data_IF_147721433865
#
_entry.id   IF_147721433865
#
_cell.length_a   1.000
_cell.length_b   1.000
_cell.length_c   1.000
_cell.angle_alpha   90.00
_cell.angle_beta   90.00
_cell.angle_gamma   90.00
#
_symmetry.space_group_name_H-M   'P 1'
#
loop_
_entity.id
_entity.type
_entity.pdbx_description
1 polymer ?
#
# COMPACT_ATOMS: atom_id res chain seq x y z
N UNK A 1 5.36 20.11 -16.25
CA UNK A 1 4.57 20.85 -15.35
C UNK A 1 5.12 21.02 -14.23
N UNK A 2 5.68 22.28 -14.33
CA UNK A 2 7.04 22.39 -13.26
C UNK A 2 6.66 22.83 -12.30
N UNK A 3 5.53 23.99 -11.32
CA UNK A 3 4.60 24.05 -10.61
C UNK A 3 3.41 23.68 -9.55
N UNK A 4 2.92 22.74 -10.90
CA UNK A 4 1.44 22.23 -10.37
C UNK A 4 1.69 21.32 -9.32
N UNK A 5 2.33 21.02 -8.47
CA UNK A 5 3.03 20.43 -6.67
C UNK A 5 2.43 21.81 -5.85
N UNK A 6 3.41 22.50 -6.21
CA UNK A 6 3.79 23.84 -5.16
C UNK A 6 2.45 24.39 -5.18
N UNK A 7 1.63 24.77 -6.21
CA UNK A 7 0.32 25.22 -6.86
C UNK A 7 -0.95 24.56 -5.31
N UNK A 8 -0.28 23.68 -6.10
CA UNK A 8 -1.22 22.68 -5.33
C UNK A 8 -1.73 22.92 -3.40
N UNK A 9 -0.33 22.70 -3.12
CA UNK A 9 0.27 23.31 -2.05
C UNK A 9 -0.04 24.65 -1.39
N UNK A 10 -0.21 25.65 -2.39
CA UNK A 10 -0.16 27.34 -2.03
C UNK A 10 -2.14 27.18 -2.15
N UNK A 11 -2.83 26.64 -2.97
CA UNK A 11 -4.10 26.46 -3.25
C UNK A 11 -4.74 25.88 -1.93
N UNK A 12 -4.20 24.79 -1.64
CA UNK A 12 -5.14 23.69 0.11
C UNK A 12 -4.56 24.70 1.23
N UNK A 13 -3.16 25.33 1.45
CA UNK A 13 -3.04 26.24 2.64
C UNK A 13 -4.12 27.39 2.18
N UNK A 14 -4.59 28.02 1.28
CA UNK A 14 -5.11 29.21 1.38
C UNK A 14 -6.88 29.04 1.41
N UNK A 15 -7.15 27.83 0.78
CA UNK A 15 -8.13 27.44 1.08
C UNK A 15 -8.68 27.03 2.73
N UNK A 16 -7.65 26.59 3.01
CA UNK A 16 -7.51 26.02 4.70
C UNK A 16 -7.75 27.66 5.83
N UNK A 17 -6.62 29.00 5.30
CA UNK A 17 -6.52 29.61 5.84
C UNK A 17 -8.11 30.74 5.97
N UNK A 18 -8.98 31.13 5.04
CA UNK A 18 -9.71 31.22 4.86
C UNK A 18 -10.54 31.60 6.24
N UNK A 19 -11.25 32.88 6.69
CA UNK A 19 -11.81 33.30 7.40
C UNK A 19 -13.08 32.97 7.80
N UNK A 20 -13.22 31.97 7.07
CA UNK A 20 -14.94 30.89 7.51
C UNK A 20 -14.49 29.88 6.34
N UNK A 21 -13.47 28.53 7.06
CA UNK A 21 -13.09 27.38 6.51
C UNK A 21 -14.11 26.90 6.68
N UNK A 22 -15.37 26.85 5.09
CA UNK A 22 -16.59 25.90 4.42
C UNK A 22 -15.82 24.41 4.02
N UNK A 23 -14.37 24.36 4.07
CA UNK A 23 -13.29 23.66 3.14
C UNK A 23 -12.66 22.99 4.43
N UNK A 24 -13.15 21.30 4.20
CA UNK A 24 -11.94 19.87 5.18
C UNK A 24 -11.13 20.01 4.03
N UNK A 25 -10.17 19.25 4.31
CA UNK A 25 -9.24 18.39 3.40
C UNK A 25 -9.11 16.86 3.84
N UNK A 26 -9.79 15.97 3.11
CA UNK A 26 -9.49 14.33 3.72
C UNK A 26 -8.57 13.97 2.84
N UNK A 27 -8.37 12.77 3.14
CA UNK A 27 -7.23 12.07 2.31
C UNK A 27 -7.70 10.44 2.47
N UNK A 28 -7.12 9.61 1.20
CA UNK A 28 -7.84 8.31 0.90
C UNK A 28 -7.13 7.33 2.38
N UNK A 29 -5.87 7.33 2.94
CA UNK A 29 -5.62 6.70 3.91
C UNK A 29 -4.13 7.83 5.30
N UNK A 30 -4.30 6.57 5.84
CA UNK A 30 -3.85 7.63 6.83
C UNK A 30 -2.41 8.39 6.53
N UNK A 31 -1.56 7.57 5.15
CA UNK A 31 -0.16 7.74 5.06
C UNK A 31 -0.63 8.92 4.05
N UNK A 32 -1.72 9.25 2.89
CA UNK A 32 -2.03 10.41 2.37
C UNK A 32 -2.19 11.81 3.21
N UNK A 33 -2.82 11.40 4.55
CA UNK A 33 -3.07 12.56 5.66
C UNK A 33 -1.76 12.89 6.10
N UNK A 34 -0.99 12.26 6.57
CA UNK A 34 0.43 12.43 7.37
C UNK A 34 1.44 13.27 6.08
N UNK A 35 1.13 12.55 4.30
CA UNK A 35 1.72 13.32 3.49
C UNK A 35 1.35 14.47 3.28
N UNK A 36 0.45 15.19 3.18
CA UNK A 36 -0.79 16.13 3.15
C UNK A 36 0.06 17.44 4.16
N UNK A 37 -0.19 16.56 5.45
CA UNK A 37 0.63 17.22 6.63
C UNK A 37 1.69 17.92 6.75
N UNK A 38 2.31 17.20 5.92
CA UNK A 38 4.19 17.18 5.96
C UNK A 38 4.24 18.77 4.93
N UNK A 39 3.71 18.67 3.59
CA UNK A 39 3.94 19.81 2.91
C UNK A 39 2.88 21.05 3.00
N UNK A 40 2.05 21.05 3.74
CA UNK A 40 0.73 21.92 4.06
C UNK A 40 0.74 22.28 5.80
N UNK A 41 1.01 21.22 6.41
CA UNK A 41 0.78 21.43 7.74
C UNK A 41 -0.43 21.32 7.95
N UNK A 42 -1.85 21.22 7.01
CA UNK A 42 -2.87 20.47 7.47
C UNK A 42 -3.09 19.63 8.06
N UNK A 43 -4.40 19.36 8.98
CA UNK A 43 -4.72 18.08 9.47
C UNK A 43 -5.62 17.71 8.49
N UNK A 44 -5.24 16.34 7.41
CA UNK A 44 -6.19 15.75 6.81
C UNK A 44 -7.16 14.97 7.89
N UNK A 45 -8.60 14.60 7.36
CA UNK A 45 -9.25 13.67 7.70
C UNK A 45 -8.99 12.46 7.02
N UNK A 46 -8.43 11.48 7.66
CA UNK A 46 -8.40 10.01 7.23
C UNK A 46 -9.77 9.64 6.29
N UNK A 47 -10.00 9.17 5.82
CA UNK A 47 -11.11 8.45 5.23
C UNK A 47 -10.53 7.22 5.38
N UNK A 48 -11.15 5.74 6.31
CA UNK A 48 -10.17 5.23 5.98
C UNK A 48 -10.71 4.18 4.59
N UNK A 49 -9.73 3.68 4.13
CA UNK A 49 -10.10 3.28 2.64
C UNK A 49 -10.77 1.55 2.62
N UNK A 50 -12.25 2.08 2.58
CA UNK A 50 -13.22 1.27 2.25
C UNK A 50 -12.98 0.89 0.77
N UNK A 51 -13.42 -0.28 0.33
CA UNK A 51 -13.82 -0.93 -0.87
C UNK A 51 -14.89 -0.29 -1.37
N UNK A 52 -15.50 1.44 -1.15
CA UNK A 52 -15.82 2.31 -1.94
C UNK A 52 -17.17 1.73 -1.65
N UNK A 53 -17.65 1.06 -0.60
CA UNK A 53 -18.77 0.07 -0.79
C UNK A 53 -19.54 -0.70 -1.49
N UNK A 54 -18.71 -1.00 -2.49
CA UNK A 54 -18.85 -1.75 -3.42
C UNK A 54 -18.57 -3.44 -3.40
N UNK A 55 -17.72 -3.29 -2.25
CA UNK A 55 -17.64 -4.56 -1.70
C UNK A 55 -19.13 -5.93 -0.92
N UNK A 56 -19.37 -6.97 -1.14
CA UNK A 56 -20.91 -7.31 -0.86
C UNK A 56 -20.56 -7.31 0.82
N UNK A 57 -21.18 -6.72 1.75
CA UNK A 57 -21.21 -7.45 3.04
C UNK A 57 -21.29 -8.72 3.27
N UNK A 58 -20.79 -9.90 2.63
CA UNK A 58 -21.02 -11.47 2.91
C UNK A 58 -20.43 -11.35 3.66
N UNK A 59 -20.77 -12.31 5.10
CA UNK A 59 -20.24 -12.60 6.40
C UNK A 59 -18.94 -13.81 5.44
N UNK A 60 -17.73 -13.60 5.82
CA UNK A 60 -16.75 -14.56 5.39
C UNK A 60 -16.85 -15.68 5.67
N UNK A 61 -17.56 -16.72 5.18
CA UNK A 61 -17.87 -18.16 5.79
C UNK A 61 -16.65 -18.57 4.66
N UNK A 62 -15.31 -19.00 5.37
CA UNK A 62 -14.57 -20.23 4.50
C UNK A 62 -15.21 -21.49 4.03
N UNK A 63 -15.70 -21.50 3.29
CA UNK A 63 -15.92 -22.86 2.64
C UNK A 63 -15.07 -23.72 2.39
N UNK A 64 -13.68 -23.20 2.19
CA UNK A 64 -12.26 -24.06 2.51
C UNK A 64 -12.56 -24.53 0.86
N UNK A 65 -13.10 -24.40 -0.26
CA UNK A 65 -12.94 -25.15 -0.86
C UNK A 65 -11.45 -25.38 -1.78
N UNK A 66 -11.03 -24.62 -1.99
CA UNK A 66 -9.62 -24.29 -2.05
C UNK A 66 -8.42 -24.71 -1.37
N UNK A 67 -7.65 -25.40 -1.20
CA UNK A 67 -6.41 -25.58 -0.86
C UNK A 67 -5.31 -24.74 -0.69
N UNK A 68 -5.38 -23.85 -1.95
CA UNK A 68 -4.37 -22.58 -2.26
C UNK A 68 -4.12 -21.73 -1.12
N UNK A 69 -3.25 -20.81 -0.84
CA UNK A 69 -3.22 -20.07 0.00
C UNK A 69 -2.84 -18.93 -1.05
N UNK A 70 -3.44 -17.60 -0.93
CA UNK A 70 -3.41 -16.53 -2.40
C UNK A 70 -2.21 -16.21 -2.33
N UNK A 71 -1.37 -15.50 -3.11
CA UNK A 71 -0.53 -14.82 -3.00
C UNK A 71 -0.67 -13.06 -3.83
N UNK A 72 -0.39 -12.34 -2.91
CA UNK A 72 -0.77 -11.05 -3.52
C UNK A 72 0.52 -10.29 -4.11
N UNK A 73 0.51 -9.53 -5.15
CA UNK A 73 -0.68 -8.53 -5.65
C UNK A 73 -1.17 -10.07 -6.48
N UNK A 74 -2.55 -9.72 -6.52
CA UNK A 74 -3.76 -11.12 -6.64
C UNK A 74 -3.52 -10.89 -8.33
N UNK A 75 -3.54 -9.84 -9.16
CA UNK A 75 -3.36 -9.58 -10.83
C UNK A 75 -2.28 -10.21 -11.59
N UNK A 76 -1.02 -10.91 -10.67
CA UNK A 76 -0.12 -11.14 -11.10
C UNK A 76 -0.35 -12.37 -11.90
N UNK A 77 0.40 -12.85 -13.16
CA UNK A 77 0.49 -14.07 -13.79
C UNK A 77 1.90 -15.18 -13.13
N UNK A 78 2.51 -14.58 -12.53
CA UNK A 78 3.36 -15.23 -11.61
C UNK A 78 3.87 -14.57 -10.20
N UNK A 79 4.13 -15.55 -9.44
CA UNK A 79 4.41 -14.68 -8.01
C UNK A 79 5.93 -14.16 -8.14
N UNK A 80 6.43 -14.46 -8.57
CA UNK A 80 7.52 -13.96 -9.19
C UNK A 80 7.59 -12.75 -10.50
N UNK A 81 7.41 -11.71 -9.77
CA UNK A 81 7.50 -10.21 -10.43
C UNK A 81 8.93 -9.33 -10.55
N UNK A 82 9.39 -8.57 -11.79
CA UNK A 82 10.54 -8.06 -11.96
C UNK A 82 10.63 -6.94 -10.51
N UNK A 83 9.73 -6.62 -9.99
CA UNK A 83 9.15 -5.40 -8.71
C UNK A 83 9.40 -6.10 -7.48
N UNK A 84 9.37 -7.57 -7.06
CA UNK A 84 9.62 -8.30 -5.99
C UNK A 84 10.83 -9.11 -6.31
N UNK A 85 11.97 -8.59 -4.96
CA UNK A 85 13.01 -9.14 -4.66
C UNK A 85 12.85 -10.72 -5.29
N UNK A 86 12.96 -11.29 -6.18
CA UNK A 86 12.62 -12.53 -6.48
C UNK A 86 13.76 -13.39 -6.05
N UNK A 87 14.58 -13.42 -5.24
CA UNK A 87 15.04 -14.19 -3.81
C UNK A 87 14.16 -14.69 -2.66
N UNK A 88 13.57 -13.29 -2.38
CA UNK A 88 12.38 -13.56 -1.28
C UNK A 88 10.95 -14.52 -1.88
N UNK A 89 10.64 -14.14 -3.08
CA UNK A 89 9.49 -14.54 -3.45
C UNK A 89 9.58 -16.20 -3.88
N UNK A 90 10.90 -16.44 -4.23
CA UNK A 90 11.13 -17.84 -4.87
C UNK A 90 11.47 -18.75 -3.50
N UNK A 91 11.73 -18.33 -2.61
CA UNK A 91 12.37 -18.86 -1.28
C UNK A 91 10.71 -19.10 -0.35
N UNK A 92 10.11 -17.74 -0.51
CA UNK A 92 8.70 -17.91 -0.04
C UNK A 92 7.53 -19.88 -0.66
N UNK A 93 7.75 -19.84 -1.88
CA UNK A 93 7.23 -20.47 -2.64
C UNK A 93 8.00 -21.47 -3.19
N UNK A 94 9.21 -21.87 -2.73
CA UNK A 94 9.83 -23.32 -3.07
C UNK A 94 9.46 -23.94 -2.05
N UNK A 95 9.05 -25.16 -3.03
CA UNK A 95 8.11 -26.27 -2.00
C UNK A 95 9.58 -26.68 -1.14
N UNK A 96 10.18 -26.47 -0.01
CA UNK A 96 11.13 -27.55 0.53
C UNK A 96 9.56 -28.89 0.59
N UNK A 97 10.43 -29.98 1.27
CA UNK A 97 9.70 -31.26 1.09
C UNK A 97 9.13 -31.12 2.53
N UNK A 98 8.90 -30.15 3.38
CA UNK A 98 8.33 -29.92 4.63
C UNK A 98 6.99 -28.81 4.58
N UNK A 99 6.75 -27.84 3.43
CA UNK A 99 5.56 -26.91 3.35
C UNK A 99 4.41 -28.12 3.27
N UNK A 100 3.55 -27.62 3.95
CA UNK A 100 2.22 -28.06 4.01
C UNK A 100 1.12 -27.63 3.39
N UNK A 101 1.49 -26.40 2.54
CA UNK A 101 1.03 -25.30 2.01
C UNK A 101 1.14 -25.36 0.48
N UNK A 102 -0.12 -24.73 -0.20
CA UNK A 102 0.44 -24.69 -1.55
C UNK A 102 -0.03 -23.34 -1.75
N UNK A 103 1.05 -22.60 -2.62
CA UNK A 103 0.59 -20.98 -3.06
C UNK A 103 0.34 -20.80 -4.22
N UNK A 104 -0.25 -20.07 -4.33
CA UNK A 104 -0.64 -19.27 -5.78
C UNK A 104 -1.26 -17.75 -5.80
N UNK A 105 -0.93 -17.20 -6.93
CA UNK A 105 -1.41 -15.85 -6.95
C UNK A 105 -3.26 -16.23 -7.89
N UNK A 106 -4.08 -15.21 -7.36
CA UNK A 106 -5.71 -15.23 -8.78
C UNK A 106 -5.53 -15.48 -9.72
N UNK A 107 -4.66 -14.45 -10.37
CA UNK A 107 -4.63 -14.42 -12.06
C UNK A 107 -3.95 -16.13 -12.30
N UNK A 108 -3.28 -16.93 -11.36
CA UNK A 108 -2.32 -17.48 -12.09
C UNK A 108 -3.48 -18.85 -11.98
N UNK A 109 -4.91 -18.73 -11.21
CA UNK A 109 -6.09 -20.04 -11.16
C UNK A 109 -7.40 -19.68 -12.03
N UNK A 110 -7.09 -17.99 -11.72
CA UNK A 110 -8.67 -17.69 -12.35
C UNK A 110 -8.38 -16.60 -13.63
N UNK A 111 -7.28 -16.38 -14.00
CA UNK A 111 -6.71 -15.41 -14.77
C UNK A 111 -7.49 -14.04 -14.63
N UNK A 112 -9.48 -13.76 -14.79
CA UNK A 112 -9.74 -12.96 -14.54
C UNK A 112 -10.41 -13.65 -12.94
N UNK A 113 -10.22 -12.44 -11.99
CA UNK A 113 -11.32 -13.36 -10.43
C UNK A 113 -12.42 -11.90 -9.94
N UNK A 114 -13.14 -13.36 -9.36
CA UNK A 114 -14.16 -12.35 -8.97
C UNK A 114 -14.07 -12.79 -7.44
N UNK A 115 -15.18 -11.80 -6.36
CA UNK A 115 -14.74 -11.90 -5.11
C UNK A 115 -15.33 -13.07 -4.25
N UNK A 116 -16.41 -13.73 -4.99
CA UNK A 116 -16.91 -15.66 -4.74
C UNK A 116 -15.66 -16.00 -4.80
N UNK A 117 -14.64 -16.67 -5.64
CA UNK A 117 -13.48 -17.06 -6.14
C UNK A 117 -12.56 -16.88 -5.05
N UNK A 118 -12.39 -15.52 -4.39
CA UNK A 118 -11.41 -15.09 -3.57
C UNK A 118 -11.77 -15.95 -2.35
N UNK A 119 -12.96 -15.82 -1.80
CA UNK A 119 -13.47 -16.27 -0.82
C UNK A 119 -13.77 -17.75 -0.63
N UNK A 120 -13.28 -18.44 -1.24
CA UNK A 120 -12.79 -20.18 -1.45
C UNK A 120 -11.80 -20.48 -0.73
N UNK A 121 -10.55 -19.60 -0.58
CA UNK A 121 -9.39 -19.31 -0.19
C UNK A 121 -9.26 -19.48 1.42
N UNK A 122 -8.39 -19.97 2.11
CA UNK A 122 -8.32 -19.64 3.24
C UNK A 122 -7.52 -18.54 3.76
N UNK A 123 -6.42 -18.15 3.41
CA UNK A 123 -5.85 -16.77 3.89
C UNK A 123 -5.10 -15.88 2.66
N UNK A 124 -5.00 -15.29 2.19
CA UNK A 124 -3.90 -14.33 1.45
C UNK A 124 -2.87 -13.79 1.91
N UNK A 125 -1.56 -14.12 1.84
CA UNK A 125 -0.24 -13.34 1.74
C UNK A 125 -0.02 -12.34 1.17
N UNK A 126 -0.04 -11.14 1.46
CA UNK A 126 0.26 -9.82 0.66
C UNK A 126 1.59 -9.56 0.81
N UNK A 127 2.34 -9.18 0.19
CA UNK A 127 3.77 -8.68 -0.82
C UNK A 127 3.40 -7.41 -0.58
N UNK A 128 3.27 -6.45 -0.29
CA UNK A 128 2.37 -5.08 -0.52
C UNK A 128 3.96 -4.25 -2.14
N UNK A 129 3.22 -3.65 -2.62
CA UNK A 129 3.72 -2.68 -3.68
C UNK A 129 3.72 -1.81 -3.72
N UNK A 130 2.69 -1.08 -3.06
CA UNK A 130 2.11 0.15 -2.61
C UNK A 130 1.41 0.14 -0.86
N UNK A 131 1.70 1.46 -0.27
CA UNK A 131 1.60 1.77 1.13
C UNK A 131 -0.09 1.46 1.37
N UNK A 132 -0.64 2.07 -0.12
CA UNK A 132 -2.20 1.62 0.21
C UNK A 132 -2.65 1.01 -1.42
N UNK A 133 -3.26 0.19 -1.53
CA UNK A 133 -3.74 -0.74 -2.71
C UNK A 133 -5.23 -1.22 -2.60
N UNK A 134 -6.42 -0.67 -3.83
CA UNK A 134 -7.63 -1.35 -3.72
C UNK A 134 -8.14 -2.59 -3.45
N UNK A 135 -7.12 -3.37 -4.06
CA UNK A 135 -7.63 -4.80 -3.71
C UNK A 135 -6.97 -5.21 -2.42
N UNK A 136 -5.95 -5.07 -1.31
CA UNK A 136 -5.78 -4.94 0.08
C UNK A 136 -6.97 -4.53 0.46
N UNK A 137 -7.51 -3.60 0.17
CA UNK A 137 -8.77 -2.90 0.72
C UNK A 137 -9.80 -3.59 0.55
N UNK A 138 -10.07 -4.53 -0.47
CA UNK A 138 -11.28 -5.77 -0.69
C UNK A 138 -11.17 -6.72 -0.06
N UNK A 139 -10.08 -7.23 -0.19
CA UNK A 139 -10.03 -8.40 0.66
C UNK A 139 -9.84 -8.49 2.16
N UNK A 140 -9.71 -7.04 2.75
CA UNK A 140 -10.22 -6.96 3.91
C UNK A 140 -11.53 -6.46 4.07
N UNK A 141 -12.29 -6.14 3.04
CA UNK A 141 -13.39 -5.92 3.61
C UNK A 141 -14.33 -6.94 3.59
N UNK A 142 -13.54 -7.91 2.87
CA UNK A 142 -13.85 -9.49 2.48
C UNK A 142 -14.19 -9.67 4.01
N UNK A 143 -13.19 -9.58 4.42
CA UNK A 143 -12.90 -10.28 5.75
C UNK A 143 -12.23 -11.32 5.63
N UNK A 144 -11.08 -11.71 4.86
CA UNK A 144 -10.79 -12.72 4.17
C UNK A 144 -8.96 -12.74 5.61
N UNK A 145 -8.75 -13.76 6.02
CA UNK A 145 -7.42 -13.87 6.72
C UNK A 145 -6.09 -13.25 5.60
N UNK A 146 -5.70 -11.82 6.35
CA UNK A 146 -4.66 -11.53 5.70
C UNK A 146 -3.36 -11.53 6.32
N UNK A 147 -2.29 -11.68 5.54
CA UNK A 147 -0.74 -12.03 6.35
C UNK A 147 0.12 -11.18 5.79
N UNK A 148 0.97 -10.18 6.00
CA UNK A 148 1.63 -9.34 5.71
C UNK A 148 3.14 -9.06 6.37
N UNK A 149 4.22 -8.85 5.64
CA UNK A 149 5.70 -8.56 6.16
C UNK A 149 5.74 -8.02 7.10
N UNK A 150 6.32 -8.17 8.60
CA UNK A 150 6.44 -7.27 9.33
C UNK A 150 7.09 -6.12 8.78
N UNK A 151 7.38 -5.00 9.64
CA UNK A 151 8.14 -4.05 9.50
C UNK A 151 10.14 -4.17 9.25
N UNK A 152 10.21 -5.17 10.66
CA UNK A 152 11.33 -5.61 10.47
C UNK A 152 11.39 -6.55 9.47
N UNK A 153 10.91 -7.72 9.05
CA UNK A 153 11.33 -8.22 7.60
C UNK A 153 11.51 -7.38 6.60
N UNK A 154 10.62 -6.62 6.60
CA UNK A 154 10.43 -5.57 5.40
C UNK A 154 12.05 -4.63 5.17
N UNK A 155 12.52 -4.28 6.65
CA UNK A 155 13.80 -3.90 6.77
C UNK A 155 15.31 -5.00 6.39
N UNK A 156 15.10 -6.10 6.54
CA UNK A 156 15.73 -7.14 6.29
C UNK A 156 15.72 -7.55 4.68
N UNK A 157 14.70 -7.09 4.06
CA UNK A 157 14.49 -7.57 2.55
C UNK A 157 13.86 -6.52 2.10
N UNK A 158 14.67 -5.27 1.63
CA UNK A 158 14.24 -3.85 0.96
C UNK A 158 13.60 -4.48 -0.67
N UNK A 159 13.87 -5.19 -1.39
CA UNK A 159 12.68 -5.62 -2.11
C UNK A 159 11.36 -6.13 -1.57
N UNK A 160 11.02 -5.94 -0.83
CA UNK A 160 9.89 -5.97 -0.67
C UNK A 160 8.89 -4.51 -0.19
N UNK A 161 9.73 -3.44 -0.10
CA UNK A 161 9.02 -2.19 0.13
C UNK A 161 8.47 -1.75 -0.87
N UNK A 162 7.60 -1.16 -0.36
CA UNK A 162 6.37 -0.20 -1.63
C UNK A 162 6.66 0.90 -1.58
N UNK A 163 7.33 1.19 -3.03
CA UNK A 163 8.16 2.23 -3.52
C UNK A 163 7.20 3.38 -4.29
N UNK A 164 6.18 3.86 -3.26
CA UNK A 164 4.95 5.12 -3.83
C UNK A 164 5.33 6.24 -3.65
N UNK A 165 6.65 6.60 -4.01
CA UNK A 165 7.08 7.74 -4.09
C UNK A 165 7.00 9.14 -5.30
N UNK A 166 6.47 10.01 -5.06
CA UNK A 166 6.06 10.91 -6.53
C UNK A 166 7.42 11.47 -7.34
N UNK A 167 8.79 11.63 -7.14
CA UNK A 167 9.85 11.59 -7.39
C UNK A 167 10.66 10.41 -7.55
N UNK A 168 11.12 10.19 -9.21
CA UNK A 168 12.45 8.88 -9.28
C UNK A 168 13.51 9.93 -9.75
N UNK A 169 14.65 9.92 -9.72
CA UNK A 169 15.78 9.80 -10.25
C UNK A 169 15.70 9.34 -11.58
N UNK A 170 16.67 10.19 -12.55
CA UNK A 170 16.52 9.21 -14.26
C UNK A 170 16.32 7.83 -14.19
N UNK A 171 17.44 7.01 -12.90
CA UNK A 171 17.63 5.73 -12.82
C UNK A 171 16.65 4.38 -12.23
N UNK A 172 15.37 5.69 -11.97
CA UNK A 172 14.43 4.38 -10.91
C UNK A 172 13.10 4.52 -11.95
N UNK A 173 12.75 5.44 -13.08
CA UNK A 173 11.13 5.39 -13.79
C UNK A 173 10.43 4.75 -14.23
N UNK A 174 11.32 3.75 -14.59
CA UNK A 174 10.50 2.88 -15.44
C UNK A 174 10.11 1.77 -14.51
N UNK A 175 10.02 1.59 -13.63
CA UNK A 175 10.30 0.48 -11.82
C UNK A 175 8.77 0.92 -10.92
N UNK A 176 8.22 2.10 -11.62
CA UNK A 176 7.71 2.75 -9.92
C UNK A 176 6.00 2.50 -10.31
N UNK A 177 5.63 2.20 -9.43
CA UNK A 177 3.58 2.72 -9.57
C UNK A 177 3.52 3.92 -10.11
N UNK A 178 3.81 5.14 -9.38
CA UNK A 178 3.85 6.32 -9.34
C UNK A 178 4.84 7.07 -10.40
N UNK A 179 4.83 7.26 -11.58
CA UNK A 179 5.87 7.30 -12.79
C UNK A 179 5.97 8.85 -12.87
N UNK A 180 5.37 9.68 -12.15
CA UNK A 180 5.19 10.83 -13.26
C UNK A 180 6.26 11.74 -12.06
N UNK A 181 7.62 12.89 -12.69
CA UNK A 181 8.38 13.20 -12.27
C UNK A 181 7.83 14.83 -12.09
N UNK A 182 8.22 15.09 -10.88
CA UNK A 182 7.84 16.40 -10.55
C UNK A 182 9.77 17.08 -10.20
N UNK A 183 10.15 17.81 -10.84
CA UNK A 183 11.34 18.50 -10.82
C UNK A 183 11.67 19.44 -9.64
N UNK A 184 10.63 20.12 -8.75
CA UNK A 184 10.41 20.77 -7.74
C UNK A 184 9.55 20.00 -6.60
N UNK A 185 10.48 19.68 -5.50
CA UNK A 185 9.75 18.99 -4.33
C UNK A 185 9.33 20.60 -3.62
N UNK A 186 8.21 20.59 -2.89
CA UNK A 186 8.05 21.74 -1.83
C UNK A 186 8.56 21.78 -0.39
N UNK A 187 9.00 22.48 -0.29
CA UNK A 187 9.77 22.18 1.42
C UNK A 187 8.79 21.84 2.76
N UNK A 188 9.28 21.09 3.28
CA UNK A 188 8.58 21.16 4.65
C UNK A 188 7.93 22.32 5.44
N UNK A 189 6.65 22.22 5.34
CA UNK A 189 6.07 23.10 6.36
C UNK A 189 6.31 23.15 7.54
N UNK A 190 6.55 24.14 8.22
CA UNK A 190 7.01 24.75 9.43
C UNK A 190 6.38 24.16 10.62
N UNK A 191 4.93 23.74 10.29
CA UNK A 191 3.96 23.06 11.68
C UNK A 191 4.34 21.44 11.13
N UNK A 192 4.77 21.32 10.28
CA UNK A 192 4.54 19.52 10.22
C UNK A 192 5.74 19.22 11.08
N UNK A 193 5.02 17.91 11.93
CA UNK A 193 5.45 16.69 12.95
C UNK A 193 6.59 16.08 12.54
N UNK A 194 6.75 15.92 10.81
CA UNK A 194 7.19 14.58 10.60
C UNK A 194 9.14 15.19 10.49
N UNK A 195 9.80 14.39 10.92
CA UNK A 195 10.91 14.00 11.09
C UNK A 195 11.90 13.91 9.51
N UNK A 196 11.02 13.56 8.56
CA UNK A 196 12.03 12.62 7.31
C UNK A 196 10.79 13.04 6.39
N UNK A 197 11.18 13.75 5.31
CA UNK A 197 10.50 13.92 3.76
C UNK A 197 9.88 13.04 3.20
N UNK A 198 8.96 12.65 3.19
CA UNK A 198 8.21 11.25 2.53
C UNK A 198 9.03 10.99 1.40
N UNK A 199 9.78 11.93 0.61
CA UNK A 199 10.38 12.00 -0.47
C UNK A 199 12.13 11.42 -0.64
N UNK A 200 12.01 11.49 0.59
CA UNK A 200 13.54 11.07 1.14
C UNK A 200 13.86 9.52 0.60
N UNK A 201 15.10 9.12 -0.21
CA UNK A 201 15.59 7.97 0.01
C UNK A 201 16.10 7.15 0.94
N UNK A 202 16.71 8.28 2.00
CA UNK A 202 16.90 7.41 3.32
C UNK A 202 15.90 6.06 3.96
N UNK A 203 16.92 5.10 4.54
CA UNK A 203 16.17 4.09 4.68
C UNK A 203 15.48 4.27 5.94
N UNK A 204 15.75 5.34 6.63
CA UNK A 204 14.71 4.77 7.99
C UNK A 204 13.78 5.93 7.90
N UNK A 205 13.76 6.83 6.55
CA UNK A 205 12.84 7.94 6.19
C UNK A 205 12.06 6.96 5.36
N UNK A 206 11.90 5.75 5.11
CA UNK A 206 11.01 4.65 4.28
C UNK A 206 10.32 4.44 5.47
N UNK A 207 11.01 3.64 6.49
CA UNK A 207 10.44 2.91 7.29
C UNK A 207 9.46 3.71 8.21
N UNK A 208 9.89 4.98 8.55
CA UNK A 208 9.21 5.92 9.19
C UNK A 208 8.13 6.37 8.37
N UNK A 209 8.09 6.42 6.72
CA UNK A 209 6.55 6.79 6.39
C UNK A 209 5.91 5.42 6.16
N UNK A 210 6.70 4.36 5.88
CA UNK A 210 5.53 2.68 5.77
C UNK A 210 5.32 2.29 7.16
N UNK A 211 4.93 3.10 8.30
CA UNK A 211 4.40 2.98 9.72
C UNK A 211 2.87 3.17 9.13
N UNK A 212 2.55 4.31 8.61
CA UNK A 212 1.27 5.15 8.13
C UNK A 212 0.46 4.17 7.04
N UNK A 213 1.06 3.04 6.35
CA UNK A 213 -0.06 2.44 5.57
C UNK A 213 -0.58 1.57 5.69
N UNK A 214 -2.07 1.68 5.14
CA UNK A 214 -2.88 0.92 5.93
C UNK A 214 -3.14 -0.63 6.24
N UNK A 215 -2.21 -1.76 5.77
CA UNK A 215 -1.98 -2.84 6.71
C UNK A 215 -1.25 -2.94 7.57
N UNK A 216 -0.41 -1.51 8.06
CA UNK A 216 0.30 -1.35 9.24
C UNK A 216 -0.90 -0.40 10.33
N UNK A 217 -2.30 0.07 9.60
CA UNK A 217 -3.04 0.74 10.66
C UNK A 217 -4.18 -0.29 10.89
N UNK A 218 -4.99 -1.14 9.97
CA UNK A 218 -5.92 -2.06 10.41
C UNK A 218 -5.83 -3.19 11.10
N UNK A 219 -6.77 -2.98 12.10
CA UNK A 219 -6.85 -3.98 12.95
C UNK A 219 -6.88 -5.45 12.28
N UNK A 220 -6.55 -6.78 12.70
CA UNK A 220 -6.81 -8.03 12.05
C UNK A 220 -5.86 -8.43 11.61
N UNK A 221 -4.82 -7.83 11.04
CA UNK A 221 -3.86 -7.91 9.93
C UNK A 221 -2.65 -8.86 10.50
N UNK A 222 -2.35 -10.31 10.34
CA UNK A 222 -1.46 -10.87 11.43
C UNK A 222 -0.37 -10.06 10.23
N UNK A 223 1.28 -9.99 11.12
CA UNK A 223 2.19 -9.51 10.45
C UNK A 223 3.10 -11.12 10.97
N UNK A 224 3.67 -11.28 9.17
CA UNK A 224 4.90 -12.86 9.63
C UNK A 224 6.71 -12.06 9.32
N UNK A 225 7.43 -12.79 10.18
CA UNK A 225 8.86 -12.65 9.62
C UNK A 225 9.43 -14.15 9.10
#
# INVERSE_FOLDING_TARGET
NKSAWQDTVRIMQAAAKATNPRHFVAAMSRYDAEYINYFTGLKAIPLYSSSQGYVPKLPYRSNSARKEILVGPLNKNKIEDRRTDRRFVKDLIQPTNETKYTFATAHSLYKNYYWKQLMQHKATIILPYAVMSYGITELYALGMPLFVPSMKLMKEYPGLYPNDRAMTGPVLAPTLYCAEQYDIIPDKHSSSRHPYSPESNQTDAKYYWLQFADFYQWPHITYFD
#
